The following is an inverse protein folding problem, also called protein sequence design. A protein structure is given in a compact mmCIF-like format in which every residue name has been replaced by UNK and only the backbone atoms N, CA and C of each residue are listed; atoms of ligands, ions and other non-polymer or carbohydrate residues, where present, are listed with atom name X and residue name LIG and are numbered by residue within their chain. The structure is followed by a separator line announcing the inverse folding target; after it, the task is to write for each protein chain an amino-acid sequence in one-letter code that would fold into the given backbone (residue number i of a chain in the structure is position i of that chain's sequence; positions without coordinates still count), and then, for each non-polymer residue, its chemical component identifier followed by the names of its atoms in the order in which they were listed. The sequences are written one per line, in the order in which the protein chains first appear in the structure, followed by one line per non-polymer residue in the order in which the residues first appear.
data_IF_130395311056
#
_entry.id   IF_130395311056
#
_cell.length_a   1.000
_cell.length_b   1.000
_cell.length_c   1.000
_cell.angle_alpha   90.00
_cell.angle_beta   90.00
_cell.angle_gamma   90.00
#
_symmetry.space_group_name_H-M   'P 1'
#
loop_
_entity.id
_entity.type
_entity.pdbx_description
1 polymer ?
#
# COMPACT_ATOMS: atom_id res chain seq x y z
N UNK A 1 -44.48 -22.33 -20.69
CA UNK A 1 -43.08 -22.78 -20.79
C UNK A 1 -42.13 -21.73 -20.88
N UNK A 2 -41.38 -21.42 -19.79
CA UNK A 2 -39.96 -21.96 -19.39
C UNK A 2 -39.21 -20.29 -19.88
N UNK A 3 -38.93 -19.49 -19.04
CA UNK A 3 -38.69 -20.29 -17.74
C UNK A 3 -38.20 -19.19 -16.96
N UNK A 4 -38.78 -19.18 -15.38
CA UNK A 4 -38.09 -17.95 -14.49
C UNK A 4 -37.34 -19.15 -13.42
N UNK A 5 -36.19 -18.77 -13.83
CA UNK A 5 -35.32 -18.94 -12.99
C UNK A 5 -33.73 -19.09 -12.93
N UNK A 6 -33.28 -18.29 -12.84
CA UNK A 6 -31.76 -17.69 -12.77
C UNK A 6 -31.40 -16.84 -11.16
N UNK A 7 -31.80 -17.37 -10.61
CA UNK A 7 -30.99 -17.10 -9.48
C UNK A 7 -30.38 -15.91 -8.73
N UNK A 8 -30.75 -15.05 -8.31
CA UNK A 8 -30.11 -14.42 -6.58
C UNK A 8 -28.91 -14.76 -7.04
N UNK A 9 -27.69 -13.80 -7.43
CA UNK A 9 -26.37 -13.84 -7.24
C UNK A 9 -26.29 -12.27 -7.59
N UNK A 10 -25.50 -11.55 -5.91
CA UNK A 10 -25.33 -10.92 -5.93
C UNK A 10 -25.82 -9.19 -5.69
N UNK A 11 -26.72 -8.98 -4.41
CA UNK A 11 -26.64 -7.82 -3.75
C UNK A 11 -26.59 -6.64 -4.65
N UNK A 12 -27.22 -5.79 -4.71
CA UNK A 12 -27.37 -4.42 -4.57
C UNK A 12 -26.09 -3.97 -2.90
N UNK A 13 -24.76 -4.29 -3.00
CA UNK A 13 -24.18 -3.34 -1.76
C UNK A 13 -22.63 -3.63 -1.79
N UNK A 14 -22.25 -3.04 -3.37
CA UNK A 14 -21.03 -2.76 -3.67
C UNK A 14 -20.86 -1.05 -2.71
N UNK A 15 -20.69 -0.76 -1.77
CA UNK A 15 -20.52 0.42 -1.10
C UNK A 15 -19.19 0.90 -1.72
N UNK A 16 -19.26 1.79 -2.56
CA UNK A 16 -17.60 2.36 -2.87
C UNK A 16 -16.43 1.44 -2.07
N UNK A 17 -15.72 1.65 -3.00
CA UNK A 17 -14.25 1.04 -2.69
C UNK A 17 -13.45 2.29 -1.99
N UNK A 18 -14.00 3.29 -0.64
CA UNK A 18 -13.79 4.43 -0.08
C UNK A 18 -14.60 4.19 1.16
N UNK A 19 -13.93 4.03 2.11
CA UNK A 19 -14.83 4.36 3.44
C UNK A 19 -15.85 5.49 2.82
N UNK A 20 -17.08 5.23 2.49
CA UNK A 20 -18.30 5.98 2.40
C UNK A 20 -18.77 6.78 4.15
N UNK A 21 -18.03 7.65 4.33
CA UNK A 21 -18.22 8.76 5.76
C UNK A 21 -18.24 7.61 6.90
N UNK A 22 -17.24 8.24 7.70
CA UNK A 22 -17.04 8.45 9.24
C UNK A 22 -17.90 7.12 9.76
N UNK A 23 -17.47 6.26 10.91
CA UNK A 23 -17.58 6.28 12.24
C UNK A 23 -16.45 5.16 12.77
N UNK A 24 -15.52 5.20 13.59
CA UNK A 24 -14.31 4.88 14.52
C UNK A 24 -13.12 4.32 13.61
N UNK A 25 -12.63 5.16 13.03
CA UNK A 25 -10.89 4.71 13.26
C UNK A 25 -11.00 4.76 14.79
N UNK A 26 -9.70 3.45 15.01
CA UNK A 26 -9.83 2.88 16.25
C UNK A 26 -9.07 4.17 17.31
N UNK A 27 -9.19 3.89 18.95
CA UNK A 27 -8.36 4.59 19.58
C UNK A 27 -6.36 5.15 19.14
N UNK A 28 -5.82 5.53 20.05
CA UNK A 28 -4.30 5.48 19.40
C UNK A 28 -3.88 4.36 19.34
N UNK A 29 -2.80 3.73 18.81
CA UNK A 29 -2.49 4.31 17.27
C UNK A 29 -3.15 4.15 15.93
N UNK A 30 -3.97 3.16 16.56
CA UNK A 30 -4.86 2.57 15.21
C UNK A 30 -5.53 3.16 14.05
N UNK A 31 -6.15 4.27 14.69
CA UNK A 31 -6.34 5.58 13.90
C UNK A 31 -5.62 5.83 12.87
N UNK A 32 -4.01 5.99 12.93
CA UNK A 32 -2.83 6.60 12.08
C UNK A 32 -2.74 5.95 10.69
N UNK A 33 -3.13 4.35 11.58
CA UNK A 33 -2.51 4.08 9.82
C UNK A 33 -4.00 3.14 9.14
N UNK A 34 -5.16 4.04 9.75
CA UNK A 34 -6.64 3.59 9.26
C UNK A 34 -6.62 5.10 8.47
N UNK A 35 -5.91 5.79 8.11
CA UNK A 35 -5.84 7.28 8.06
C UNK A 35 -4.78 7.25 6.50
N UNK A 36 -5.60 7.83 4.87
CA UNK A 36 -4.44 8.01 4.24
C UNK A 36 -4.19 9.11 4.10
N UNK A 37 -4.66 10.26 4.24
CA UNK A 37 -4.77 11.67 3.51
C UNK A 37 -3.55 12.35 5.03
N UNK A 38 -1.91 12.67 4.17
CA UNK A 38 -0.95 13.13 5.26
C UNK A 38 -1.41 14.05 6.08
N UNK A 39 -2.26 14.83 5.59
CA UNK A 39 -2.39 16.31 6.21
C UNK A 39 -3.33 15.50 7.56
N UNK A 40 -4.02 14.92 7.89
CA UNK A 40 -5.22 13.85 8.73
C UNK A 40 -4.11 13.12 9.74
N UNK A 41 -3.07 12.22 9.09
CA UNK A 41 -2.46 11.67 9.54
C UNK A 41 -1.58 12.62 10.45
N UNK A 42 -0.91 14.18 10.13
CA UNK A 42 -0.16 14.63 11.06
C UNK A 42 -0.82 15.63 12.18
N UNK A 43 -2.14 15.60 11.70
CA UNK A 43 -3.43 16.31 13.24
C UNK A 43 -3.72 14.90 14.15
N UNK A 44 -3.74 13.72 13.55
CA UNK A 44 -3.20 12.58 14.70
C UNK A 44 -2.43 12.65 15.76
N UNK A 45 -0.81 12.50 14.74
CA UNK A 45 0.25 12.88 15.61
C UNK A 45 0.25 14.33 16.41
N UNK A 46 -0.22 15.45 15.91
CA UNK A 46 -0.03 16.66 16.99
C UNK A 46 -1.66 16.22 17.94
N UNK A 47 -2.09 15.89 17.93
CA UNK A 47 -3.36 15.33 18.85
C UNK A 47 -3.17 14.99 19.73
N UNK A 48 -1.94 13.44 19.24
CA UNK A 48 -1.37 12.15 20.72
C UNK A 48 -0.41 13.85 21.53
N UNK A 49 0.58 13.95 20.62
CA UNK A 49 1.71 14.84 21.13
C UNK A 49 1.08 15.66 22.35
N UNK A 50 -0.48 16.10 21.88
CA UNK A 50 -0.72 17.52 23.06
C UNK A 50 -1.41 16.28 24.61
N UNK A 51 -1.70 15.35 24.35
CA UNK A 51 -2.06 14.49 25.24
C UNK A 51 -1.43 13.40 25.79
N UNK A 52 -0.76 12.59 25.48
CA UNK A 52 0.45 11.94 26.01
C UNK A 52 1.72 11.49 24.98
N UNK A 53 3.19 11.84 25.46
CA UNK A 53 4.24 11.87 24.79
C UNK A 53 4.56 10.12 24.80
N UNK A 54 5.03 9.01 24.08
CA UNK A 54 5.04 7.70 24.43
C UNK A 54 6.18 7.20 23.24
N UNK A 55 6.84 6.33 23.21
CA UNK A 55 7.39 5.39 22.20
C UNK A 55 7.13 5.65 20.86
N UNK A 56 5.44 5.08 21.27
CA UNK A 56 5.18 4.76 19.92
C UNK A 56 4.68 5.82 18.73
N UNK A 57 4.58 7.45 19.89
CA UNK A 57 4.33 8.64 19.00
C UNK A 57 5.72 9.09 18.52
N UNK A 58 6.64 8.87 19.01
CA UNK A 58 8.13 9.25 18.30
C UNK A 58 8.48 8.65 17.40
N UNK A 59 8.25 6.86 17.46
CA UNK A 59 8.50 6.13 15.79
C UNK A 59 7.55 6.90 14.57
N UNK A 60 6.40 7.04 15.20
CA UNK A 60 5.42 7.11 14.37
C UNK A 60 5.67 8.84 13.39
N UNK A 61 6.68 9.41 14.36
CA UNK A 61 6.68 10.74 14.03
C UNK A 61 7.76 10.32 12.74
N UNK A 62 8.83 9.87 13.65
CA UNK A 62 9.85 9.44 12.33
C UNK A 62 9.67 9.04 11.45
N UNK A 63 8.97 7.59 11.12
CA UNK A 63 7.85 7.31 10.20
C UNK A 63 7.49 8.34 9.21
N UNK A 64 6.72 9.23 10.12
CA UNK A 64 5.57 10.55 9.17
C UNK A 64 6.71 11.03 7.99
N UNK A 65 7.45 11.52 9.00
CA UNK A 65 9.02 12.53 8.72
C UNK A 65 9.89 12.07 7.37
N UNK A 66 10.27 10.25 7.17
CA UNK A 66 10.65 9.52 6.37
C UNK A 66 9.98 9.59 5.31
N UNK A 67 8.52 9.42 5.43
CA UNK A 67 7.39 8.87 4.26
C UNK A 67 6.61 10.45 3.55
N UNK A 68 6.87 11.17 3.85
CA UNK A 68 6.48 12.27 3.61
C UNK A 68 7.09 13.45 3.92
N UNK A 69 7.39 14.16 2.22
CA UNK A 69 8.03 15.51 2.39
C UNK A 69 7.26 16.19 2.06
N UNK A 70 6.98 17.62 2.19
CA UNK A 70 6.15 18.87 2.34
C UNK A 70 7.29 19.68 1.17
N UNK A 71 6.65 19.83 -0.24
CA UNK A 71 7.18 21.11 -0.79
C UNK A 71 7.00 22.73 -0.38
N UNK A 72 7.60 23.06 -1.19
CA UNK A 72 7.23 24.73 -0.82
C UNK A 72 5.79 25.26 -1.00
N UNK A 73 4.77 24.40 -1.12
CA UNK A 73 3.62 24.83 -1.13
C UNK A 73 2.83 24.34 0.13
N UNK A 74 3.69 23.70 1.08
CA UNK A 74 2.57 22.62 1.67
C UNK A 74 2.16 21.18 1.53
N UNK A 75 2.29 20.94 -0.05
CA UNK A 75 1.74 19.49 -0.28
C UNK A 75 2.79 18.25 -0.02
N UNK A 76 2.64 17.31 0.40
CA UNK A 76 3.09 16.35 0.94
C UNK A 76 3.42 15.43 -0.16
N UNK A 77 4.56 14.87 -0.36
CA UNK A 77 4.78 13.87 -1.42
C UNK A 77 5.81 12.41 -0.75
N UNK A 78 4.95 11.36 -1.30
CA UNK A 78 4.71 10.11 -0.85
C UNK A 78 6.10 9.01 -0.97
N UNK A 79 7.02 9.72 -0.32
CA UNK A 79 8.51 9.08 -0.88
C UNK A 79 8.59 7.43 -0.44
N UNK A 80 7.38 6.93 0.57
CA UNK A 80 7.03 4.91 0.34
C UNK A 80 6.63 5.10 -0.46
N UNK A 81 5.39 5.26 -0.93
CA UNK A 81 4.49 5.09 -2.30
C UNK A 81 5.99 5.27 -3.24
N UNK A 82 6.74 5.79 -3.51
CA UNK A 82 7.76 6.06 -4.27
C UNK A 82 8.55 4.89 -4.64
N UNK A 83 9.10 4.12 -3.16
CA UNK A 83 9.51 2.99 -3.03
C UNK A 83 9.03 1.97 -3.69
N UNK A 84 7.73 1.74 -3.18
CA UNK A 84 6.64 0.63 -3.73
C UNK A 84 6.51 0.49 -4.98
N UNK A 85 6.28 1.96 -6.18
CA UNK A 85 6.42 2.13 -7.56
C UNK A 85 7.61 1.41 -7.81
N UNK A 86 8.87 1.95 -7.38
CA UNK A 86 10.14 1.33 -7.67
C UNK A 86 10.24 0.03 -7.66
N UNK A 87 9.65 -0.98 -7.09
CA UNK A 87 9.35 -1.86 -6.39
C UNK A 87 8.62 -2.80 -7.63
N UNK A 88 7.81 -2.51 -8.06
CA UNK A 88 6.88 -2.82 -8.77
C UNK A 88 7.59 -3.20 -10.40
N UNK A 89 8.19 -1.63 -10.53
CA UNK A 89 9.01 -1.53 -12.03
C UNK A 89 10.04 -2.49 -11.79
N UNK A 90 10.83 -2.91 -10.77
CA UNK A 90 12.30 -3.62 -10.70
C UNK A 90 11.10 -5.05 -10.92
N UNK A 91 10.33 -5.25 -10.33
CA UNK A 91 9.08 -6.52 -10.76
C UNK A 91 9.01 -7.04 -12.03
N UNK A 92 8.67 -5.49 -12.91
CA UNK A 92 8.12 -5.86 -14.41
C UNK A 92 9.36 -6.32 -14.77
N UNK A 93 10.61 -6.02 -14.45
CA UNK A 93 12.09 -6.23 -15.33
C UNK A 93 13.06 -7.14 -14.68
N UNK A 94 12.48 -8.16 -13.95
CA UNK A 94 13.06 -9.45 -13.22
C UNK A 94 14.12 -9.92 -14.34
N UNK A 95 13.87 -10.55 -15.59
CA UNK A 95 14.48 -11.48 -15.88
C UNK A 95 15.26 -10.94 -17.36
N UNK A 96 15.25 -9.10 -16.94
CA UNK A 96 16.23 -8.60 -18.11
C UNK A 96 17.17 -9.21 -18.09
N UNK A 97 18.32 -9.25 -19.48
CA UNK A 97 19.47 -10.29 -19.40
C UNK A 97 20.10 -9.19 -18.40
N UNK A 98 21.10 -10.09 -17.38
CA UNK A 98 22.44 -9.72 -16.67
C UNK A 98 21.66 -8.64 -15.45
N UNK A 99 20.32 -8.62 -15.26
CA UNK A 99 19.65 -7.07 -14.52
C UNK A 99 20.14 -7.34 -12.79
N UNK A 100 20.40 -9.21 -12.53
CA UNK A 100 20.01 -9.44 -11.05
C UNK A 100 20.93 -8.48 -9.85
N UNK A 101 22.09 -8.21 -10.62
CA UNK A 101 22.86 -7.57 -9.70
C UNK A 101 22.43 -6.22 -9.29
N UNK A 102 21.74 -5.78 -10.27
CA UNK A 102 21.41 -4.48 -10.54
C UNK A 102 19.97 -4.45 -9.32
N UNK A 103 18.88 -5.79 -9.68
CA UNK A 103 17.98 -5.06 -9.40
C UNK A 103 18.08 -5.79 -7.81
N UNK A 104 18.90 -6.21 -7.03
CA UNK A 104 19.19 -6.96 -6.07
C UNK A 104 19.62 -5.32 -5.43
N UNK A 105 20.49 -5.08 -6.07
CA UNK A 105 20.70 -3.67 -5.56
C UNK A 105 19.60 -2.26 -5.08
N UNK A 106 18.85 -2.57 -6.18
CA UNK A 106 17.72 -1.45 -6.41
C UNK A 106 16.42 -2.06 -5.22
N UNK A 107 15.99 -2.93 -4.68
CA UNK A 107 14.88 -3.88 -3.51
C UNK A 107 15.90 -3.34 -2.30
N UNK A 108 17.22 -3.93 -1.73
CA UNK A 108 17.56 -3.45 -1.05
C UNK A 108 17.88 -2.29 -0.60
N UNK A 109 18.39 -1.11 -1.65
CA UNK A 109 17.93 0.28 -1.18
C UNK A 109 16.34 0.75 -1.02
N UNK A 110 15.49 -0.11 -1.79
CA UNK A 110 13.67 0.10 -1.42
C UNK A 110 13.51 -0.27 -0.22
N UNK A 111 14.04 -1.28 0.33
CA UNK A 111 13.89 -2.26 1.82
C UNK A 111 14.49 -0.85 3.15
N UNK A 112 15.60 -0.43 2.79
CA UNK A 112 16.32 0.29 3.01
C UNK A 112 15.88 1.82 3.84
N UNK A 113 14.94 2.56 2.73
CA UNK A 113 14.35 3.43 2.65
C UNK A 113 12.95 3.08 3.24
N UNK A 114 12.11 2.38 3.12
CA UNK A 114 11.00 1.90 3.94
C UNK A 114 11.31 0.96 5.34
N UNK A 115 12.13 1.08 5.49
CA UNK A 115 12.85 0.59 7.01
C UNK A 115 12.69 -0.59 7.35
N UNK A 116 12.61 -1.28 6.31
CA UNK A 116 12.49 -2.66 6.38
C UNK A 116 13.61 -3.94 6.21
N UNK A 117 14.92 -3.31 6.53
CA UNK A 117 16.26 -3.58 6.87
C UNK A 117 16.59 -4.24 8.19
N UNK A 118 17.40 -4.72 8.73
CA UNK A 118 17.88 -5.14 9.68
C UNK A 118 18.59 -4.43 10.45
N UNK A 119 17.93 -3.65 11.50
CA UNK A 119 18.99 -2.59 12.61
C UNK A 119 17.94 -1.28 12.48
N UNK A 120 16.72 -1.42 11.66
CA UNK A 120 15.93 0.00 11.73
C UNK A 120 15.56 -0.06 13.52
N UNK A 121 15.83 1.77 13.82
CA UNK A 121 15.25 2.07 15.17
C UNK A 121 13.64 1.75 15.31
N UNK A 122 12.89 1.78 14.14
CA UNK A 122 11.73 1.59 14.44
C UNK A 122 11.23 -0.24 14.09
N UNK A 123 9.98 0.08 15.53
CA UNK A 123 9.73 -1.40 16.01
C UNK A 123 9.04 -2.07 14.56
N UNK A 124 9.46 -3.64 14.26
CA UNK A 124 8.90 -4.38 13.06
C UNK A 124 7.25 -3.87 12.86
N UNK A 125 6.57 -4.31 14.23
CA UNK A 125 5.16 -4.43 14.21
C UNK A 125 4.61 -2.58 13.88
N UNK A 126 4.85 -1.86 14.15
CA UNK A 126 4.73 -0.57 13.35
C UNK A 126 5.31 -0.22 12.01
N UNK A 127 6.19 -0.65 11.28
CA UNK A 127 6.80 -1.13 10.17
C UNK A 127 6.10 -1.77 9.52
N UNK A 128 5.31 -2.89 9.77
CA UNK A 128 4.32 -3.94 9.32
C UNK A 128 3.04 -3.02 9.58
N UNK A 129 2.15 -2.31 9.81
CA UNK A 129 1.34 -1.74 10.00
C UNK A 129 1.28 -0.28 9.19
N UNK A 130 2.37 0.34 8.87
CA UNK A 130 2.60 1.25 7.54
C UNK A 130 2.59 0.62 6.57
N UNK A 131 2.88 -0.61 6.00
CA UNK A 131 3.37 -1.45 5.03
C UNK A 131 1.88 -1.48 4.33
N UNK A 132 0.98 -2.11 5.56
CA UNK A 132 -0.56 -2.90 5.06
C UNK A 132 -1.54 -1.61 4.83
N UNK A 133 -0.93 -0.31 5.27
CA UNK A 133 -1.12 1.30 5.84
C UNK A 133 -1.09 1.62 3.91
N UNK A 134 0.37 1.24 3.97
CA UNK A 134 0.79 1.68 1.99
C UNK A 134 0.38 0.91 0.85
N UNK A 135 0.46 -0.60 1.44
CA UNK A 135 -0.20 -1.25 0.39
C UNK A 135 -1.94 -1.16 -0.13
N UNK A 136 -2.75 -0.66 1.71
CA UNK A 136 -4.12 -0.38 0.95
C UNK A 136 -4.19 1.07 -0.13
N UNK A 137 -3.37 2.14 0.54
CA UNK A 137 -3.65 3.44 -0.01
C UNK A 137 -3.16 3.18 -1.27
N UNK A 138 -1.96 2.19 -1.71
CA UNK A 138 -1.80 1.69 -3.37
C UNK A 138 -2.82 1.15 -4.00
N UNK A 139 -3.56 0.20 -3.69
CA UNK A 139 -5.14 -0.68 -3.95
C UNK A 139 -5.84 0.45 -4.49
N UNK A 140 -6.08 1.53 -3.04
CA UNK A 140 -7.04 2.36 -3.05
C UNK A 140 -6.91 3.44 -4.47
N UNK A 141 -5.71 3.93 -4.60
CA UNK A 141 -5.28 5.13 -5.81
C UNK A 141 -5.42 4.21 -7.20
N UNK A 142 -4.79 2.91 -7.34
CA UNK A 142 -5.17 2.44 -8.22
C UNK A 142 -6.57 1.60 -8.79
N UNK A 143 -7.62 1.69 -7.89
CA UNK A 143 -9.29 1.37 -7.71
C UNK A 143 -9.75 2.94 -8.22
N UNK A 144 -9.18 4.42 -7.93
CA UNK A 144 -9.52 6.03 -8.17
C UNK A 144 -9.19 5.98 -9.22
N UNK A 145 -8.10 5.16 -10.06
CA UNK A 145 -7.40 6.31 -11.44
C UNK A 145 -8.45 5.85 -12.42
N UNK A 146 -8.52 6.98 -13.00
CA UNK A 146 -9.10 7.01 -14.56
C UNK A 146 -8.24 6.89 -15.18
N UNK A 147 -6.93 6.60 -15.32
CA UNK A 147 -6.39 5.71 -16.43
C UNK A 147 -6.14 4.24 -16.30
N UNK A 148 -6.68 3.60 -15.04
CA UNK A 148 -6.87 2.15 -14.65
C UNK A 148 -8.36 2.14 -15.03
N UNK A 149 -9.03 3.00 -15.24
CA UNK A 149 -10.46 2.95 -15.81
C UNK A 149 -10.50 2.81 -17.17
N UNK A 150 -10.04 3.99 -17.72
CA UNK A 150 -10.39 4.48 -19.19
C UNK A 150 -9.46 3.80 -20.23
N UNK A 151 -10.14 3.10 -20.75
CA UNK A 151 -9.97 3.18 -22.57
C UNK A 151 -10.60 4.48 -23.02
N UNK A 152 -8.99 5.33 -24.32
CA UNK A 152 -9.23 6.03 -24.55
C UNK A 152 -9.93 5.62 -25.84
N UNK A 153 -11.63 5.85 -26.05
CA UNK A 153 -12.00 5.49 -27.53
C UNK A 153 -13.39 4.53 -27.08
N UNK A 154 -14.35 4.64 -26.05
CA UNK A 154 -15.09 4.04 -27.23
C UNK A 154 -16.62 2.83 -27.08
N UNK A 155 -15.23 2.22 -26.12
CA UNK A 155 -15.97 0.88 -25.54
C UNK A 155 -15.67 0.19 -24.27
N UNK A 156 -16.66 0.69 -23.28
CA UNK A 156 -16.56 -0.04 -21.74
C UNK A 156 -15.31 0.17 -20.82
N UNK A 157 -16.27 0.48 -19.66
CA UNK A 157 -15.25 0.52 -17.97
C UNK A 157 -14.50 -0.59 -18.40
N UNK A 158 -13.15 -0.82 -17.98
CA UNK A 158 -12.60 -2.02 -17.21
C UNK A 158 -13.23 -2.45 -16.69
N UNK A 159 -13.94 -3.75 -16.36
CA UNK A 159 -14.60 -4.26 -15.58
C UNK A 159 -13.84 -4.13 -14.02
N UNK A 160 -14.36 -4.12 -12.85
CA UNK A 160 -13.71 -3.95 -11.62
C UNK A 160 -12.72 -5.10 -11.21
N UNK A 161 -13.41 -6.47 -11.76
CA UNK A 161 -12.45 -7.37 -11.74
C UNK A 161 -11.14 -7.71 -12.41
N UNK A 162 -11.10 -7.23 -13.87
CA UNK A 162 -9.79 -6.83 -14.17
C UNK A 162 -8.98 -5.88 -13.87
N UNK A 163 -9.40 -4.62 -12.80
CA UNK A 163 -9.10 -3.56 -12.10
C UNK A 163 -8.31 -4.74 -10.68
N UNK A 164 -8.99 -5.28 -10.34
CA UNK A 164 -7.94 -6.35 -9.08
C UNK A 164 -7.10 -7.32 -9.52
N UNK A 165 -7.59 -7.72 -10.56
CA UNK A 165 -6.71 -9.03 -11.15
C UNK A 165 -4.97 -7.96 -11.66
N UNK A 166 -4.98 -6.87 -12.07
CA UNK A 166 -3.88 -6.36 -12.11
C UNK A 166 -3.26 -5.80 -10.65
N UNK A 167 -3.91 -5.39 -9.99
CA UNK A 167 -3.59 -4.79 -8.60
C UNK A 167 -2.67 -6.11 -7.96
N UNK A 168 -3.83 -7.04 -8.08
CA UNK A 168 -3.11 -8.85 -7.52
C UNK A 168 -2.00 -9.01 -7.92
N UNK A 169 -1.74 -8.86 -9.08
CA UNK A 169 -0.82 -9.26 -10.06
C UNK A 169 1.13 -8.34 -9.47
N UNK A 170 0.15 -7.08 -9.70
CA UNK A 170 1.18 -6.19 -8.98
C UNK A 170 2.07 -6.31 -7.81
N UNK A 171 0.84 -6.55 -6.97
CA UNK A 171 1.50 -7.41 -5.44
C UNK A 171 2.13 -8.79 -5.30
N UNK A 172 1.52 -9.68 -5.94
CA UNK A 172 2.40 -11.02 -6.34
C UNK A 172 3.95 -10.94 -6.53
N UNK A 173 3.34 -9.72 -7.87
CA UNK A 173 5.23 -9.78 -8.02
C UNK A 173 6.31 -9.08 -6.76
N UNK A 174 5.58 -8.14 -6.36
CA UNK A 174 6.62 -7.47 -4.93
C UNK A 174 6.64 -8.19 -4.14
N UNK A 175 5.39 -9.44 -3.75
CA UNK A 175 5.64 -9.77 -2.67
C UNK A 175 6.10 -11.66 -2.23
N UNK A 176 5.97 -11.80 -3.48
CA UNK A 176 6.28 -13.42 -4.24
C UNK A 176 7.48 -13.58 -5.24
N UNK A 177 7.46 -12.59 -6.80
CA UNK A 177 7.94 -12.98 -7.25
C UNK A 177 10.08 -12.19 -6.99
N UNK A 178 9.81 -11.01 -6.77
CA UNK A 178 10.91 -9.99 -6.38
C UNK A 178 11.95 -11.16 -5.39
N UNK A 179 11.15 -11.92 -4.12
CA UNK A 179 11.49 -11.97 -2.84
C UNK A 179 12.35 -13.50 -4.10
N UNK A 180 11.04 -14.17 -4.06
CA UNK A 180 12.04 -15.64 -4.94
C UNK A 180 13.07 -15.46 -5.77
N UNK A 181 12.91 -14.80 -6.65
CA UNK A 181 14.01 -14.72 -8.18
C UNK A 181 15.56 -14.29 -7.24
N UNK A 182 15.76 -13.13 -6.69
CA UNK A 182 16.57 -12.75 -5.94
C UNK A 182 16.98 -13.48 -4.81
N UNK A 183 15.73 -14.40 -3.95
CA UNK A 183 16.46 -14.91 -3.23
C UNK A 183 16.82 -13.96 -1.55
N UNK A 184 15.44 -13.40 -1.74
CA UNK A 184 15.73 -12.53 -0.46
C UNK A 184 14.45 -12.64 0.33
N UNK A 185 13.76 -13.81 0.28
CA UNK A 185 12.70 -14.02 1.55
C UNK A 185 12.51 -13.59 2.70
N UNK A 186 13.54 -13.60 3.48
CA UNK A 186 13.75 -13.21 5.02
C UNK A 186 13.83 -11.17 4.73
N UNK A 187 14.43 -10.71 3.65
CA UNK A 187 14.54 -9.65 4.10
C UNK A 187 13.55 -8.84 3.14
N UNK A 188 12.36 -9.94 2.87
CA UNK A 188 11.48 -9.23 2.37
C UNK A 188 10.04 -9.66 3.23
N UNK A 189 10.67 -10.35 4.25
CA UNK A 189 9.49 -11.10 4.85
C UNK A 189 8.15 -9.97 5.12
N UNK A 190 8.58 -9.28 6.12
CA UNK A 190 7.48 -7.91 6.84
C UNK A 190 6.80 -7.29 5.44
N UNK A 191 7.20 -7.06 4.39
CA UNK A 191 6.62 -6.86 3.33
C UNK A 191 5.54 -7.28 2.50
N UNK A 192 6.20 -8.75 2.25
CA UNK A 192 5.30 -9.84 1.86
C UNK A 192 4.24 -10.10 3.14
N UNK A 193 4.22 -10.49 4.19
CA UNK A 193 3.12 -10.51 5.18
C UNK A 193 2.34 -9.44 5.40
N UNK A 194 2.71 -7.70 5.05
CA UNK A 194 2.33 -6.74 5.20
C UNK A 194 0.72 -6.81 3.60
N UNK A 195 1.57 -6.94 2.62
CA UNK A 195 0.79 -7.07 1.23
C UNK A 195 -0.13 -8.57 1.52
N UNK A 196 0.15 -9.43 2.03
CA UNK A 196 -0.52 -10.39 2.18
C UNK A 196 -1.72 -10.11 2.86
N UNK A 197 -2.23 -9.77 3.63
CA UNK A 197 -3.25 -9.51 5.06
C UNK A 197 -3.65 -8.36 4.29
N UNK A 198 -3.18 -6.96 3.88
CA UNK A 198 -4.15 -6.10 2.75
C UNK A 198 -4.75 -6.65 2.05
N UNK A 199 -4.20 -7.48 1.20
CA UNK A 199 -4.88 -8.49 -0.73
C UNK A 199 -6.22 -9.09 0.51
N UNK A 200 -5.96 -9.90 1.58
CA UNK A 200 -7.33 -10.65 2.11
C UNK A 200 -8.68 -9.65 2.19
N UNK A 201 -8.27 -8.42 2.80
CA UNK A 201 -9.25 -7.16 3.19
C UNK A 201 -9.16 -6.63 2.10
N UNK A 202 -8.85 -6.65 1.34
CA UNK A 202 -9.39 -5.54 -0.17
C UNK A 202 -10.09 -5.43 -1.08
N UNK A 203 -9.21 -7.21 -1.55
CA UNK A 203 -9.31 -8.22 -2.96
C UNK A 203 -10.44 -9.60 -2.61
#
# INVERSE_FOLDING_TARGET
MEGENAHMLFQEDRTPIVPKGKKNHGEWPENYFAEFDPAARKAILDKQRNEEVDETLECLEKLFALRYKQDKKGNYADQFLGQFLQLRITAENLDAMFSERKNRKTVRQCLEQLQLHAGSEIPEELIYQEMCQLTGLYIYSCSKDVNYTSMIWGFGKKSDEKISEKINLDLERIGEAIPKYLSMEEECSVLKAAILDTKKQYL
#
